data_IF_793163044951
#
_entry.id   IF_793163044951
#
_cell.length_a   1.000
_cell.length_b   1.000
_cell.length_c   1.000
_cell.angle_alpha   90.00
_cell.angle_beta   90.00
_cell.angle_gamma   90.00
#
_symmetry.space_group_name_H-M   'P 1'
#
loop_
_entity.id
_entity.type
_entity.pdbx_description
1 polymer ?
#
# COMPACT_ATOMS: atom_id res chain seq x y z
N UNK A 1 -11.82 5.95 5.64
CA UNK A 1 -12.67 6.30 4.60
C UNK A 1 -11.98 7.69 4.00
N UNK A 2 -11.30 8.32 3.96
CA UNK A 2 -10.92 9.51 4.25
C UNK A 2 -10.43 9.96 2.84
N UNK A 3 -8.69 8.35 3.18
CA UNK A 3 -7.63 8.40 1.75
C UNK A 3 -8.57 7.83 0.32
N UNK A 4 -9.66 6.97 0.55
CA UNK A 4 -10.11 6.61 -0.75
C UNK A 4 -10.69 7.77 -1.34
N UNK A 5 -11.59 8.47 -0.23
CA UNK A 5 -12.61 9.34 -1.65
C UNK A 5 -12.13 10.92 -1.80
N UNK A 6 -11.04 11.31 -0.26
CA UNK A 6 -9.30 12.22 -1.02
C UNK A 6 -9.15 11.43 -2.76
N UNK A 7 -8.74 10.67 -3.19
CA UNK A 7 -8.36 10.39 -4.53
C UNK A 7 -9.52 9.82 -5.40
N UNK A 8 -10.51 9.86 -4.74
CA UNK A 8 -11.65 9.82 -5.88
C UNK A 8 -12.14 11.12 -6.20
N UNK A 9 -12.12 11.93 -5.28
CA UNK A 9 -12.62 13.36 -5.42
C UNK A 9 -11.79 14.29 -6.35
N UNK A 10 -10.18 13.80 -5.94
CA UNK A 10 -9.13 14.61 -6.91
C UNK A 10 -9.17 14.15 -8.30
N UNK A 11 -9.86 12.62 -8.28
CA UNK A 11 -9.88 12.33 -9.95
C UNK A 11 -11.17 12.70 -10.93
N UNK A 12 -12.28 13.13 -9.86
CA UNK A 12 -13.20 13.73 -10.95
C UNK A 12 -13.34 15.06 -10.96
N UNK A 13 -12.53 15.72 -9.87
CA UNK A 13 -12.16 17.11 -10.24
C UNK A 13 -10.97 18.36 -11.21
N UNK A 14 -10.66 17.03 -11.84
CA UNK A 14 -9.38 17.25 -12.42
C UNK A 14 -9.33 16.39 -13.81
N UNK A 15 -9.03 17.01 -14.83
CA UNK A 15 -8.47 16.56 -15.93
C UNK A 15 -7.71 15.51 -16.46
N UNK A 16 -6.74 15.60 -15.45
CA UNK A 16 -5.51 14.72 -14.85
C UNK A 16 -5.65 13.44 -15.14
N UNK A 17 -4.05 12.90 -15.22
CA UNK A 17 -3.53 11.16 -15.05
C UNK A 17 -3.36 10.50 -14.23
N UNK A 18 -4.00 10.87 -12.55
CA UNK A 18 -4.33 9.87 -11.41
C UNK A 18 -5.22 9.54 -11.38
N UNK A 19 -5.01 8.10 -11.29
CA UNK A 19 -6.17 7.10 -11.56
C UNK A 19 -5.88 6.88 -9.35
N UNK A 20 -7.31 6.65 -9.18
CA UNK A 20 -7.28 6.29 -7.14
C UNK A 20 -6.82 4.60 -7.56
N UNK A 21 -5.19 5.08 -6.66
CA UNK A 21 -4.54 3.73 -6.41
C UNK A 21 -5.44 2.40 -5.93
N UNK A 22 -4.49 1.18 -6.18
CA UNK A 22 -5.18 0.19 -5.67
C UNK A 22 -5.58 -0.75 -4.22
N UNK A 23 -4.47 0.07 -3.88
CA UNK A 23 -4.58 0.63 -2.00
C UNK A 23 -5.82 1.17 -1.59
N UNK A 24 -5.93 1.82 -2.06
CA UNK A 24 -7.26 2.71 -1.60
C UNK A 24 -8.40 2.19 -1.79
N UNK A 25 -8.65 1.43 -2.68
CA UNK A 25 -9.70 0.14 -2.88
C UNK A 25 -9.78 -0.70 -1.97
N UNK A 26 -8.47 -1.40 -1.77
CA UNK A 26 -8.32 -1.95 -0.67
C UNK A 26 -9.16 -1.81 0.75
N UNK A 27 -8.21 -0.76 0.77
CA UNK A 27 -8.92 -0.04 2.59
C UNK A 27 -10.11 -0.03 2.11
N UNK A 28 -10.96 0.60 0.96
CA UNK A 28 -12.45 0.38 1.03
C UNK A 28 -13.21 -0.73 1.25
N UNK A 29 -12.41 -1.56 0.71
CA UNK A 29 -13.02 -3.12 0.48
C UNK A 29 -12.82 -3.58 2.59
N UNK A 30 -11.95 -3.83 3.12
CA UNK A 30 -11.94 -3.73 4.27
C UNK A 30 -12.66 -3.10 5.64
N UNK A 31 -13.01 -1.95 5.13
CA UNK A 31 -14.10 -0.84 6.16
C UNK A 31 -15.59 -1.18 5.88
N UNK A 32 -15.80 -1.46 4.51
CA UNK A 32 -17.05 -1.95 4.25
C UNK A 32 -17.10 -3.68 4.76
N UNK A 33 -16.36 -4.03 4.56
CA UNK A 33 -16.50 -6.17 4.73
C UNK A 33 -16.02 -5.92 6.79
N UNK A 34 -16.08 -4.96 7.41
CA UNK A 34 -15.53 -4.96 8.69
C UNK A 34 -14.73 -5.92 9.13
N UNK A 35 -13.39 -5.87 8.32
CA UNK A 35 -12.69 -6.76 8.52
C UNK A 35 -11.15 -6.08 9.46
N UNK A 36 -11.31 -5.14 10.06
CA UNK A 36 -10.47 -4.72 11.04
C UNK A 36 -10.51 -5.29 12.30
N UNK A 37 -10.12 -5.70 12.95
CA UNK A 37 -10.04 -5.93 14.51
C UNK A 37 -9.41 -4.73 15.34
N UNK A 38 -10.47 -4.15 15.73
CA UNK A 38 -9.87 -2.79 16.99
C UNK A 38 -9.05 -3.27 18.21
N UNK A 39 -9.74 -4.72 18.47
CA UNK A 39 -9.68 -5.39 19.86
C UNK A 39 -7.64 -6.26 19.58
N UNK A 40 -7.71 -6.76 18.93
CA UNK A 40 -6.31 -7.27 18.31
C UNK A 40 -5.14 -6.46 17.15
N UNK A 41 -6.28 -5.41 17.27
CA UNK A 41 -5.08 -3.87 15.95
C UNK A 41 -4.65 -4.96 14.92
N UNK A 42 -5.36 -5.51 14.23
CA UNK A 42 -5.20 -5.86 13.23
C UNK A 42 -5.96 -6.79 12.10
N UNK A 43 -5.78 -6.60 10.98
CA UNK A 43 -7.03 -7.44 9.34
C UNK A 43 -7.18 -8.33 10.21
N UNK A 44 -8.53 -9.15 10.52
CA UNK A 44 -9.01 -10.45 10.42
C UNK A 44 -9.08 -11.34 8.93
N UNK A 45 -8.53 -12.54 8.96
CA UNK A 45 -8.76 -13.44 7.97
C UNK A 45 -10.16 -13.42 7.33
N UNK A 46 -9.95 -13.76 6.06
CA UNK A 46 -11.35 -14.37 5.68
C UNK A 46 -10.71 -15.12 4.09
N UNK A 47 -11.99 -15.83 3.64
CA UNK A 47 -11.81 -16.63 2.46
C UNK A 47 -11.63 -15.53 0.94
N UNK A 48 -11.44 -16.50 -0.09
CA UNK A 48 -10.97 -15.26 -1.32
C UNK A 48 -12.43 -14.93 -1.64
N UNK A 49 -13.75 -16.06 -1.47
CA UNK A 49 -14.87 -15.92 -1.80
C UNK A 49 -15.39 -14.91 -1.23
N UNK A 50 -15.67 -14.61 0.49
CA UNK A 50 -15.46 -13.09 1.00
C UNK A 50 -15.45 -11.48 0.68
N UNK A 51 -13.64 -12.25 0.63
CA UNK A 51 -13.14 -10.98 0.25
C UNK A 51 -14.01 -10.77 -1.77
N UNK A 52 -14.28 -11.37 -2.63
CA UNK A 52 -14.94 -11.17 -3.71
C UNK A 52 -16.08 -10.52 -3.37
N UNK A 53 -16.98 -11.25 -2.65
CA UNK A 53 -18.28 -10.80 -2.40
C UNK A 53 -18.14 -9.18 -1.86
N UNK A 54 -16.80 -8.88 -0.78
CA UNK A 54 -16.83 -7.42 -0.24
C UNK A 54 -16.65 -6.43 -1.47
N UNK A 55 -15.72 -6.97 -2.31
CA UNK A 55 -15.42 -6.07 -3.28
C UNK A 55 -16.25 -5.65 -4.28
N UNK A 56 -17.28 -6.45 -4.41
CA UNK A 56 -18.88 -6.47 -5.31
C UNK A 56 -19.73 -5.55 -4.20
N UNK A 57 -19.72 -5.34 -3.46
CA UNK A 57 -20.54 -5.11 -2.21
C UNK A 57 -20.04 -3.55 -2.31
N UNK A 58 -18.75 -3.32 -2.19
CA UNK A 58 -18.24 -1.90 -1.89
C UNK A 58 -17.98 -1.39 -3.43
N UNK A 59 -18.27 -1.96 -4.44
CA UNK A 59 -18.32 -1.36 -5.70
C UNK A 59 -19.36 -1.50 -6.62
N UNK A 60 -20.63 -1.89 -6.04
CA UNK A 60 -21.54 -2.44 -6.63
C UNK A 60 -22.28 -2.16 -8.13
N UNK A 61 -22.06 -0.62 -8.29
CA UNK A 61 -22.14 0.11 -9.55
C UNK A 61 -21.53 0.56 -10.15
N UNK A 62 -20.13 0.24 -9.58
CA UNK A 62 -19.24 1.12 -10.06
C UNK A 62 -18.37 -0.28 -10.90
N UNK A 63 -18.23 -0.54 -11.88
CA UNK A 63 -17.18 -1.46 -12.89
C UNK A 63 -16.05 -1.69 -12.70
N UNK A 64 -15.54 -2.18 -11.28
CA UNK A 64 -13.98 -2.25 -11.53
C UNK A 64 -13.38 -3.16 -12.66
N UNK A 65 -12.30 -2.82 -13.08
CA UNK A 65 -11.73 -3.16 -13.94
C UNK A 65 -10.93 -4.57 -13.96
N UNK A 66 -11.20 -5.65 -14.88
CA UNK A 66 -10.62 -6.83 -14.36
C UNK A 66 -8.89 -6.81 -13.51
N UNK A 67 -8.09 -5.84 -14.32
CA UNK A 67 -7.00 -5.91 -13.67
C UNK A 67 -6.92 -5.54 -11.98
N UNK A 68 -8.05 -4.59 -11.47
CA UNK A 68 -8.03 -3.79 -10.65
C UNK A 68 -8.27 -5.15 -9.53
N UNK A 69 -9.43 -5.81 -10.17
CA UNK A 69 -9.42 -7.32 -9.23
C UNK A 69 -8.53 -8.15 -9.23
N UNK A 70 -7.53 -8.61 -10.19
CA UNK A 70 -6.59 -9.23 -9.98
C UNK A 70 -5.28 -8.61 -8.97
N UNK A 71 -5.43 -7.24 -8.47
CA UNK A 71 -4.31 -6.77 -8.19
C UNK A 71 -4.76 -6.06 -6.40
N UNK A 72 -6.25 -6.34 -6.56
CA UNK A 72 -6.94 -6.71 -4.86
C UNK A 72 -6.53 -8.11 -4.21
N UNK A 73 -6.64 -8.75 -5.55
CA UNK A 73 -6.05 -10.40 -4.96
C UNK A 73 -4.39 -10.32 -4.11
N UNK A 74 -4.20 -10.00 -4.85
CA UNK A 74 -2.90 -9.87 -4.18
C UNK A 74 -2.70 -9.26 -2.46
N UNK A 75 -3.24 -7.86 -2.66
CA UNK A 75 -3.41 -7.63 -1.24
C UNK A 75 -4.06 -8.86 -0.19
N UNK A 76 -5.06 -8.82 -0.76
CA UNK A 76 -5.88 -10.21 0.18
C UNK A 76 -4.84 -11.67 0.01
N UNK A 77 -4.33 -11.82 -0.77
CA UNK A 77 -2.63 -13.05 -0.35
C UNK A 77 -2.29 -12.60 0.27
N UNK A 78 -1.97 -11.22 1.16
CA UNK A 78 -0.70 -10.57 1.86
C UNK A 78 -1.11 -10.75 3.55
N UNK A 79 -2.68 -9.87 3.30
CA UNK A 79 -2.99 -9.40 4.17
C UNK A 79 -4.64 -9.87 4.86
N UNK A 80 -5.06 -10.73 4.03
CA UNK A 80 -6.37 -11.83 4.58
C UNK A 80 -6.29 -13.05 4.39
N UNK A 81 -5.73 -14.01 3.48
CA UNK A 81 -5.78 -15.19 3.57
C UNK A 81 -5.26 -15.99 4.59
N UNK A 82 -5.33 -17.24 5.04
CA UNK A 82 -5.61 -17.54 5.97
C UNK A 82 -4.02 -18.09 6.58
N UNK A 83 -3.36 -18.00 5.32
CA UNK A 83 -1.74 -18.45 5.34
C UNK A 83 -1.52 -17.36 5.04
N UNK A 84 -1.74 -15.95 5.50
CA UNK A 84 -0.79 -15.21 5.65
C UNK A 84 0.21 -14.85 6.78
N UNK A 85 1.69 -14.87 6.40
CA UNK A 85 2.51 -14.73 7.33
C UNK A 85 2.91 -12.74 8.01
N UNK A 86 1.64 -12.10 7.59
CA UNK A 86 1.97 -10.89 7.70
C UNK A 86 0.85 -10.31 7.41
N UNK A 87 0.20 -9.14 8.20
CA UNK A 87 -1.07 -8.42 8.27
C UNK A 87 -0.55 -6.86 8.44
N UNK A 88 -2.04 -6.10 8.25
CA UNK A 88 -2.09 -4.90 8.56
C UNK A 88 -2.34 -4.52 9.77
N UNK A 89 -1.57 -3.03 10.27
CA UNK A 89 -1.80 -2.60 11.95
C UNK A 89 -2.10 -1.11 12.03
N UNK A 90 -2.87 -0.97 13.09
CA UNK A 90 -2.50 0.59 13.07
C UNK A 90 -1.08 1.05 14.56
N UNK A 91 -0.53 2.25 13.60
CA UNK A 91 0.75 2.30 14.30
C UNK A 91 0.60 3.74 14.43
N UNK A 92 0.60 4.33 15.56
CA UNK A 92 0.24 5.68 15.41
C UNK A 92 -0.72 6.15 14.72
N UNK A 93 -1.63 5.86 15.01
CA UNK A 93 -2.89 5.98 13.34
C UNK A 93 -2.70 5.43 12.12
N UNK A 94 -1.26 5.45 11.95
CA UNK A 94 -0.88 4.91 10.55
C UNK A 94 -1.10 3.77 10.02
N UNK A 95 -1.49 3.23 8.88
CA UNK A 95 -1.65 1.51 8.37
C UNK A 95 0.07 1.39 8.64
N UNK A 96 0.56 0.23 9.15
CA UNK A 96 2.02 -0.30 8.68
C UNK A 96 1.57 -1.87 8.56
N UNK A 97 2.39 -2.81 8.65
CA UNK A 97 2.80 -3.81 8.09
C UNK A 97 3.54 -4.94 9.23
N UNK A 98 2.86 -5.72 9.89
CA UNK A 98 3.58 -6.16 11.02
C UNK A 98 3.53 -7.98 10.45
N UNK A 99 4.74 -8.96 10.76
CA UNK A 99 4.53 -10.27 10.49
C UNK A 99 3.83 -10.65 11.80
N UNK A 100 3.03 -11.73 11.69
CA UNK A 100 2.21 -12.71 12.63
C UNK A 100 2.61 -13.98 13.22
N UNK A 101 4.25 -14.15 12.32
CA UNK A 101 4.23 -15.49 13.23
C UNK A 101 6.07 -15.46 13.00
N UNK A 102 6.70 -15.81 13.60
CA UNK A 102 8.71 -15.91 13.16
C UNK A 102 8.84 -16.30 11.66
N UNK A 103 9.58 -15.31 10.93
CA UNK A 103 9.87 -15.07 9.43
C UNK A 103 11.39 -15.40 9.33
N UNK A 104 11.78 -15.87 8.67
CA UNK A 104 13.13 -16.40 8.10
C UNK A 104 13.56 -15.28 7.38
N UNK A 105 14.71 -14.64 7.08
CA UNK A 105 15.22 -13.87 6.41
C UNK A 105 15.10 -14.43 4.81
N UNK A 106 14.68 -13.05 4.24
CA UNK A 106 14.21 -13.13 2.69
C UNK A 106 12.75 -13.64 2.04
N UNK A 107 12.06 -14.18 3.46
CA UNK A 107 10.77 -14.83 2.76
C UNK A 107 9.72 -14.10 2.56
N UNK A 108 9.51 -12.97 3.18
CA UNK A 108 8.54 -11.88 2.74
C UNK A 108 9.60 -11.32 1.75
N UNK A 109 8.47 -10.99 0.91
CA UNK A 109 8.58 -10.12 -0.79
C UNK A 109 7.33 -9.74 -0.99
N UNK A 110 6.91 -8.23 -0.54
CA UNK A 110 5.77 -7.58 -1.33
C UNK A 110 5.94 -6.82 -2.42
N UNK A 111 5.27 -6.53 -3.01
CA UNK A 111 5.39 -5.97 -4.54
C UNK A 111 5.28 -4.65 -4.05
N UNK A 112 5.94 -3.44 -4.84
CA UNK A 112 5.69 -2.14 -5.27
C UNK A 112 5.24 -1.97 -6.36
N UNK A 113 4.11 -1.33 -6.87
CA UNK A 113 4.07 -0.94 -7.99
C UNK A 113 3.99 0.38 -8.42
N UNK A 114 4.88 0.81 -9.79
CA UNK A 114 4.56 2.18 -10.07
C UNK A 114 3.76 2.04 -11.05
N UNK A 115 2.75 2.90 -10.51
CA UNK A 115 0.87 3.50 -11.69
C UNK A 115 1.23 4.53 -11.99
N UNK A 116 0.87 5.67 -11.87
CA UNK A 116 0.56 7.13 -11.52
C UNK A 116 1.58 7.99 -11.72
N UNK A 117 0.94 8.85 -12.54
CA UNK A 117 1.63 9.54 -13.17
C UNK A 117 1.19 11.15 -12.81
N UNK A 118 1.66 12.14 -12.15
CA UNK A 118 1.27 13.34 -11.25
C UNK A 118 2.48 14.85 -11.55
N UNK A 119 2.04 15.95 -11.45
CA UNK A 119 3.02 16.47 -11.39
C UNK A 119 3.33 17.20 -9.96
N UNK A 120 4.27 18.11 -9.63
CA UNK A 120 4.58 18.01 -8.37
C UNK A 120 3.01 19.52 -7.62
N UNK A 121 2.26 20.14 -8.64
CA UNK A 121 1.49 20.96 -8.07
C UNK A 121 0.58 19.94 -7.07
N UNK A 122 0.39 18.82 -7.64
CA UNK A 122 -0.40 18.05 -6.33
C UNK A 122 0.22 17.98 -5.49
N UNK A 123 1.61 17.79 -5.02
CA UNK A 123 1.94 16.95 -3.89
C UNK A 123 0.87 17.96 -2.63
N UNK A 124 0.95 19.08 -2.07
CA UNK A 124 -0.32 19.83 -1.39
C UNK A 124 -1.58 19.30 -1.16
N UNK A 125 -2.24 18.18 -2.01
CA UNK A 125 -3.36 17.92 -2.00
C UNK A 125 -3.66 15.91 -2.07
N UNK A 126 -2.23 15.13 -2.28
CA UNK A 126 -2.38 14.26 -1.98
C UNK A 126 -1.93 13.79 -0.30
N UNK A 127 -2.36 12.66 -0.08
CA UNK A 127 -2.36 12.33 1.27
C UNK A 127 -0.72 11.86 0.94
N UNK A 128 0.10 11.53 2.65
CA UNK A 128 1.21 11.22 2.24
C UNK A 128 1.69 9.91 1.53
N UNK A 129 2.71 9.54 0.64
CA UNK A 129 2.95 8.41 -0.21
C UNK A 129 4.42 8.52 -0.58
N UNK A 130 4.86 7.47 -0.97
CA UNK A 130 6.11 7.45 -1.60
C UNK A 130 6.28 7.73 -2.71
N UNK A 131 7.17 8.89 -2.97
CA UNK A 131 7.40 9.20 -4.78
C UNK A 131 8.86 9.17 -5.55
N UNK A 132 8.57 9.12 -6.88
CA UNK A 132 10.03 9.21 -7.33
C UNK A 132 9.61 10.37 -8.77
N UNK A 133 10.76 11.38 -8.98
CA UNK A 133 10.68 12.25 -9.93
C UNK A 133 10.78 11.04 -10.95
N UNK A 134 10.35 11.09 -12.36
CA UNK A 134 10.34 10.77 -13.98
C UNK A 134 11.54 10.76 -14.31
N UNK A 135 12.22 9.62 -14.48
CA UNK A 135 13.86 10.21 -15.10
C UNK A 135 14.00 10.55 -16.12
N UNK A 136 12.77 10.41 -16.98
CA UNK A 136 13.09 11.23 -18.27
C UNK A 136 11.93 12.43 -18.59
N UNK A 137 11.04 12.81 -17.83
CA UNK A 137 9.58 12.90 -17.93
C UNK A 137 9.52 14.38 -16.72
N UNK A 138 11.13 15.38 -16.91
CA UNK A 138 10.62 16.32 -16.08
C UNK A 138 10.46 16.23 -14.77
N UNK A 139 9.24 17.35 -14.57
CA UNK A 139 8.49 17.89 -13.67
C UNK A 139 6.95 16.37 -12.77
N UNK A 140 7.13 15.43 -13.45
CA UNK A 140 6.57 14.07 -13.20
C UNK A 140 7.28 13.26 -11.93
N UNK A 141 5.89 12.96 -11.36
CA UNK A 141 6.23 12.26 -10.72
C UNK A 141 5.58 10.58 -10.33
N UNK A 142 5.98 9.88 -9.86
CA UNK A 142 5.33 8.60 -9.82
C UNK A 142 4.98 8.09 -8.69
N UNK A 143 3.95 7.63 -8.51
CA UNK A 143 3.62 6.66 -7.08
C UNK A 143 3.65 5.60 -6.98
N UNK A 144 3.72 5.08 -5.79
CA UNK A 144 3.85 3.57 -5.59
C UNK A 144 2.43 2.89 -5.24
N UNK A 145 2.50 1.77 -5.28
CA UNK A 145 0.81 1.23 -4.99
C UNK A 145 1.39 -0.65 -5.11
N UNK A 146 0.82 -0.91 -4.23
CA UNK A 146 0.70 -2.57 -3.98
C UNK A 146 1.05 -2.94 -2.61
N UNK A 147 0.85 -3.99 -2.16
CA UNK A 147 0.65 -4.40 -0.80
C UNK A 147 1.74 -3.68 0.01
N UNK A 148 3.35 -3.42 -0.53
CA UNK A 148 4.51 -2.53 0.06
C UNK A 148 4.26 -1.51 0.42
N UNK A 149 3.31 -0.80 -0.18
CA UNK A 149 3.29 1.00 0.24
C UNK A 149 2.76 1.18 1.82
N UNK A 150 2.39 -0.42 2.33
CA UNK A 150 1.90 0.03 3.55
C UNK A 150 3.56 -0.59 4.76
N UNK A 151 4.52 -0.39 3.90
CA UNK A 151 5.18 -0.95 4.85
C UNK A 151 6.10 0.29 4.96
N UNK A 152 6.48 1.12 6.47
CA UNK A 152 6.54 2.33 6.92
C UNK A 152 8.16 2.83 6.59
N UNK A 153 8.41 3.86 6.91
CA UNK A 153 9.33 4.38 6.74
C UNK A 153 10.55 4.58 8.07
N UNK A 154 11.45 3.76 7.64
CA UNK A 154 12.62 4.15 9.51
C UNK A 154 13.67 5.05 8.25
N UNK A 155 13.81 6.04 9.29
CA UNK A 155 15.40 6.81 8.69
C UNK A 155 16.59 6.33 9.45
N UNK A 156 16.78 5.45 10.76
CA UNK A 156 17.73 4.80 11.41
C UNK A 156 18.23 3.48 10.58
N UNK A 157 19.01 3.48 11.52
CA UNK A 157 19.44 2.16 10.82
C UNK A 157 19.17 0.63 10.86
N UNK A 158 18.09 0.50 11.76
CA UNK A 158 17.33 0.20 12.26
C UNK A 158 16.27 -0.97 11.22
N UNK A 159 16.59 -1.07 9.96
CA UNK A 159 15.74 -1.21 8.59
C UNK A 159 15.61 -2.38 9.20
N UNK A 160 14.96 -3.19 8.83
CA UNK A 160 14.11 -5.03 8.80
C UNK A 160 14.23 -5.34 7.53
N UNK A 161 14.10 -4.45 6.91
CA UNK A 161 13.27 -4.70 5.42
C UNK A 161 14.24 -3.90 4.39
N UNK A 162 14.09 -4.16 2.82
CA UNK A 162 14.83 -3.47 1.80
C UNK A 162 13.73 -3.24 0.48
N UNK A 163 14.19 -2.40 0.14
CA UNK A 163 14.06 -1.88 -1.02
C UNK A 163 14.68 -2.57 -2.43
N UNK A 164 14.16 -2.94 -3.31
CA UNK A 164 14.89 -3.83 -4.24
C UNK A 164 14.22 -3.77 -5.65
N UNK A 165 15.05 -3.39 -6.58
CA UNK A 165 14.54 -3.64 -7.76
C UNK A 165 15.39 -5.50 -8.51
N UNK A 166 14.34 -5.89 -8.96
CA UNK A 166 14.50 -7.40 -9.45
C UNK A 166 14.12 -7.38 -10.58
N UNK A 167 15.43 -8.31 -11.67
CA UNK A 167 14.79 -8.42 -13.28
C UNK A 167 13.75 -9.91 -12.89
N UNK A 168 12.79 -9.32 -12.99
CA UNK A 168 11.30 -10.14 -13.49
C UNK A 168 11.72 -11.05 -15.15
N UNK A 169 10.69 -11.64 -15.28
CA UNK A 169 11.24 -12.28 -16.88
C UNK A 169 10.52 -11.38 -17.93
N UNK A 170 9.51 -10.94 -17.38
CA UNK A 170 9.17 -10.05 -18.92
C UNK A 170 9.47 -8.16 -18.14
N UNK A 171 9.78 -8.16 -17.03
CA UNK A 171 9.72 -6.35 -16.97
C UNK A 171 10.50 -6.10 -15.06
N UNK A 172 11.33 -4.97 -14.79
CA UNK A 172 12.12 -5.08 -13.47
C UNK A 172 10.86 -5.34 -12.35
N UNK A 173 10.79 -5.40 -11.32
CA UNK A 173 9.83 -5.31 -10.49
C UNK A 173 10.25 -4.55 -9.09
N UNK A 174 9.92 -3.48 -8.76
CA UNK A 174 10.47 -3.12 -7.43
C UNK A 174 9.34 -4.23 -6.13
N UNK A 175 10.07 -4.42 -5.23
CA UNK A 175 9.62 -5.45 -4.29
C UNK A 175 10.06 -4.48 -2.88
N UNK A 176 9.61 -4.81 -1.30
CA UNK A 176 10.31 -4.93 -0.51
C UNK A 176 10.20 -6.82 0.35
N UNK A 177 11.38 -6.55 0.76
CA UNK A 177 11.81 -8.13 1.65
C UNK A 177 12.35 -7.84 2.69
N UNK A 178 12.15 -8.70 3.54
CA UNK A 178 12.81 -8.27 4.73
C UNK A 178 13.74 -9.21 4.49
N UNK A 179 15.14 -8.39 5.75
CA UNK A 179 16.84 -8.40 5.38
C UNK A 179 17.00 -9.05 6.49
N UNK A 180 16.76 -9.09 7.77
CA UNK A 180 16.79 -10.20 8.94
C UNK A 180 15.78 -10.99 9.53
N UNK A 181 15.91 -12.09 10.30
CA UNK A 181 14.58 -12.56 10.86
C UNK A 181 13.59 -11.72 11.54
N UNK A 182 12.27 -11.64 11.13
CA UNK A 182 11.39 -11.21 12.08
C UNK A 182 10.88 -12.25 13.38
N UNK A 183 10.89 -12.03 14.30
CA UNK A 183 9.77 -11.85 15.32
C UNK A 183 8.12 -11.88 14.83
N UNK A 184 7.24 -12.95 15.90
CA UNK A 184 5.75 -12.51 15.76
C UNK A 184 5.86 -10.89 16.26
N UNK A 185 4.81 -10.61 15.47
CA UNK A 185 4.06 -9.02 15.52
C UNK A 185 5.34 -8.03 15.34
N UNK A 186 6.41 -8.13 14.93
CA UNK A 186 7.46 -6.76 14.48
C UNK A 186 7.46 -6.47 13.27
N UNK A 187 7.15 -5.12 13.50
CA UNK A 187 6.59 -4.21 12.44
C UNK A 187 8.10 -4.14 11.30
N UNK A 188 7.04 -4.23 10.33
CA UNK A 188 8.10 -3.98 9.03
C UNK A 188 8.73 -2.93 8.52
N UNK A 189 9.88 -2.37 8.24
CA UNK A 189 10.60 -0.64 8.26
C UNK A 189 11.44 -0.89 6.69
N UNK A 190 11.43 -0.42 6.42
CA UNK A 190 12.41 0.14 5.69
C UNK A 190 12.48 1.45 5.13
N UNK A 191 14.04 2.08 4.72
CA UNK A 191 14.43 3.33 4.17
C UNK A 191 13.76 3.70 2.40
N UNK A 192 12.90 4.42 2.73
CA UNK A 192 12.58 4.74 1.13
C UNK A 192 13.50 5.66 0.18
N UNK A 193 13.80 4.93 -0.54
CA UNK A 193 14.93 5.31 -1.56
C UNK A 193 14.54 5.82 -2.57
N UNK A 194 13.34 6.90 -2.50
CA UNK A 194 12.73 7.89 -3.15
C UNK A 194 12.07 9.20 -1.99
N UNK A 195 12.10 10.16 -2.77
CA UNK A 195 11.24 11.21 -2.46
C UNK A 195 10.08 10.86 -1.53
N UNK A 196 10.27 10.77 -0.32
CA UNK A 196 9.00 10.45 0.64
C UNK A 196 8.56 12.01 0.46
N UNK A 197 7.14 11.96 0.46
CA UNK A 197 6.45 13.15 0.48
C UNK A 197 5.45 12.88 1.83
N UNK A 198 6.07 13.32 2.91
CA UNK A 198 4.90 13.53 3.89
C UNK A 198 4.21 15.22 3.68
N UNK A 199 2.98 15.43 3.27
CA UNK A 199 2.27 16.45 3.69
C UNK A 199 2.65 16.70 4.75
N UNK A 200 3.79 18.13 5.34
CA UNK A 200 3.83 18.73 6.41
C UNK A 200 2.38 19.24 6.67
N UNK A 201 1.95 18.66 7.71
CA UNK A 201 0.60 19.20 8.27
C UNK A 201 1.52 20.52 8.79
N UNK A 202 0.65 21.97 8.34
CA UNK A 202 0.75 22.68 9.35
C UNK A 202 0.57 22.90 10.62
N UNK A 203 1.35 22.64 11.37
CA UNK A 203 1.32 22.42 12.50
C UNK A 203 2.38 23.64 13.27
N UNK A 204 1.98 24.77 12.57
CA UNK A 204 2.01 26.06 13.11
C UNK A 204 1.50 27.02 12.34
N UNK A 205 0.07 27.43 12.46
CA UNK A 205 -0.21 28.87 11.49
C UNK A 205 -1.45 29.08 13.20
#
# INVERSE_FOLDING_TARGET
MDIFKTYFELKEGRSCMLKVPVFAYFLRVINVAGLYDDSQNVLKECTLKDFDEAVVKSFYKNRIQQKMKTDLRKFHDYFLSTNRVVTLTKIQGRWGVVSLVKVAQNEICMPLWTRHLFDSSLFKTLPPHVVKKHPKRGDLFFMFDGPGVFVNHNSAPLNNCTWREEKGPYKKQRIIRNIVQLDKMTELRVSYEGELYVQEDDADA
#
